data_IF_956769591551
#
_entry.id   IF_956769591551
#
_cell.length_a   1.000
_cell.length_b   1.000
_cell.length_c   1.000
_cell.angle_alpha   90.00
_cell.angle_beta   90.00
_cell.angle_gamma   90.00
#
_symmetry.space_group_name_H-M   'P 1'
#
loop_
_entity.id
_entity.type
_entity.pdbx_description
1 polymer ?
#
# COMPACT_ATOMS: atom_id res chain seq x y z
N UNK A 1 -98.28 19.23 47.41
CA UNK A 1 -97.25 17.79 47.76
C UNK A 1 -96.38 17.53 46.54
N UNK A 2 -95.06 18.40 46.71
CA UNK A 2 -94.02 18.28 45.31
C UNK A 2 -93.55 16.62 45.05
N UNK A 3 -93.72 16.42 44.10
CA UNK A 3 -93.68 15.47 43.33
C UNK A 3 -91.67 15.58 43.31
N UNK A 4 -91.18 14.53 43.12
CA UNK A 4 -89.57 14.11 43.25
C UNK A 4 -88.86 13.99 41.68
N UNK A 5 -88.02 14.30 41.96
CA UNK A 5 -86.94 14.93 40.58
C UNK A 5 -86.85 13.83 39.53
N UNK A 6 -86.76 13.54 37.82
CA UNK A 6 -86.42 12.49 37.36
C UNK A 6 -84.80 12.25 37.62
N UNK A 7 -84.74 10.49 37.58
CA UNK A 7 -83.71 9.87 37.20
C UNK A 7 -82.70 10.54 36.23
N UNK A 8 -81.05 10.56 36.74
CA UNK A 8 -80.38 10.79 35.73
C UNK A 8 -80.01 9.38 34.35
N UNK A 9 -79.27 10.35 33.44
CA UNK A 9 -80.01 9.34 32.07
C UNK A 9 -78.96 8.44 32.42
N UNK A 10 -78.87 7.12 30.92
CA UNK A 10 -78.31 5.76 30.93
C UNK A 10 -76.51 6.53 30.42
N UNK A 11 -75.46 5.85 31.17
CA UNK A 11 -74.30 5.97 30.61
C UNK A 11 -74.22 4.93 29.03
N UNK A 12 -73.80 5.52 28.28
CA UNK A 12 -73.58 5.25 27.16
C UNK A 12 -72.52 4.08 27.06
N UNK A 13 -72.64 2.48 26.77
CA UNK A 13 -71.11 1.62 26.81
C UNK A 13 -70.46 2.27 25.55
N UNK A 14 -69.29 2.44 25.99
CA UNK A 14 -67.95 2.68 25.31
C UNK A 14 -67.80 1.64 24.44
N UNK A 15 -67.07 2.20 23.38
CA UNK A 15 -67.31 1.30 21.60
C UNK A 15 -65.77 0.57 21.81
N UNK A 16 -66.21 -0.78 21.46
CA UNK A 16 -65.54 -2.12 21.50
C UNK A 16 -64.46 -1.50 20.37
N UNK A 17 -63.20 -1.85 20.48
CA UNK A 17 -61.67 -1.21 19.44
C UNK A 17 -62.40 -2.14 18.36
N UNK A 18 -62.19 -1.89 17.12
CA UNK A 18 -62.50 -2.77 15.73
C UNK A 18 -60.83 -3.40 15.52
N UNK A 19 -61.19 -4.17 15.14
CA UNK A 19 -59.90 -5.17 14.50
C UNK A 19 -59.00 -4.36 13.30
N UNK A 20 -57.38 -4.87 13.64
CA UNK A 20 -56.63 -4.12 13.02
C UNK A 20 -56.58 -4.29 11.26
N UNK A 21 -56.99 -3.34 10.48
CA UNK A 21 -56.74 -3.64 9.12
C UNK A 21 -56.08 -4.29 8.53
N UNK A 22 -55.70 -5.29 7.37
CA UNK A 22 -54.37 -5.91 6.88
C UNK A 22 -53.55 -4.81 6.92
N UNK A 23 -52.15 -5.42 7.27
CA UNK A 23 -50.99 -4.24 6.96
C UNK A 23 -50.34 -4.47 5.16
N UNK A 24 -50.59 -3.02 4.40
CA UNK A 24 -50.14 -3.33 3.48
C UNK A 24 -48.67 -3.78 3.47
N UNK A 25 -48.69 -4.67 2.46
CA UNK A 25 -47.46 -5.76 2.02
C UNK A 25 -46.39 -4.74 2.08
N UNK A 26 -44.92 -4.69 3.13
CA UNK A 26 -44.00 -4.28 3.00
C UNK A 26 -43.94 -3.58 1.09
N UNK A 27 -43.35 -2.23 1.25
CA UNK A 27 -42.66 -2.21 -0.67
C UNK A 27 -41.28 -2.60 -0.89
N UNK A 28 -41.38 -3.66 -1.94
CA UNK A 28 -40.51 -3.84 -2.55
C UNK A 28 -38.87 -3.11 -1.92
N UNK A 29 -37.82 -4.01 -1.85
CA UNK A 29 -36.64 -3.05 -1.03
C UNK A 29 -36.26 -1.77 -2.34
N UNK A 30 -35.92 -1.25 -1.75
CA UNK A 30 -35.43 0.11 -3.10
C UNK A 30 -35.07 0.08 -4.10
N UNK A 31 -33.84 -0.82 -4.13
CA UNK A 31 -32.72 -1.58 -5.18
C UNK A 31 -33.59 -2.38 -5.99
N UNK A 32 -34.76 -2.80 -5.86
CA UNK A 32 -35.78 -3.59 -6.82
C UNK A 32 -36.63 -2.61 -7.53
N UNK A 33 -37.29 -1.65 -6.95
CA UNK A 33 -38.03 -0.61 -7.63
C UNK A 33 -37.09 0.39 -8.40
N UNK A 34 -35.69 1.05 -8.17
CA UNK A 34 -34.53 1.07 -9.21
C UNK A 34 -34.34 0.65 -9.86
N UNK A 35 -34.30 -0.93 -10.30
CA UNK A 35 -33.79 -1.55 -10.85
C UNK A 35 -35.02 -2.04 -12.43
N UNK A 36 -36.25 -1.63 -12.18
CA UNK A 36 -37.21 -1.58 -12.70
C UNK A 36 -37.33 -0.27 -13.55
N UNK A 37 -36.72 0.69 -13.08
CA UNK A 37 -36.35 2.20 -13.21
C UNK A 37 -35.40 2.33 -14.33
N UNK A 38 -34.53 1.54 -13.99
CA UNK A 38 -32.93 1.90 -14.74
C UNK A 38 -33.88 1.06 -16.17
N UNK A 39 -34.47 -0.19 -16.34
CA UNK A 39 -34.88 -0.72 -17.10
C UNK A 39 -36.13 0.24 -18.45
N UNK A 40 -36.67 0.99 -17.19
CA UNK A 40 -37.58 1.97 -18.06
C UNK A 40 -37.15 2.99 -18.75
N UNK A 41 -35.92 3.61 -18.04
CA UNK A 41 -35.53 4.67 -18.62
C UNK A 41 -34.42 4.03 -19.66
N UNK A 42 -33.54 3.07 -19.66
CA UNK A 42 -33.06 2.25 -21.53
C UNK A 42 -34.38 1.94 -22.06
N UNK A 43 -35.41 1.87 -21.71
CA UNK A 43 -36.43 1.95 -23.01
C UNK A 43 -36.90 3.18 -23.43
N UNK A 44 -36.89 4.20 -22.79
CA UNK A 44 -37.41 5.13 -22.75
C UNK A 44 -36.62 6.47 -23.53
N UNK A 45 -35.50 5.99 -24.70
CA UNK A 45 -34.15 6.44 -24.78
C UNK A 45 -33.07 7.54 -24.58
N UNK A 46 -33.21 7.40 -23.35
CA UNK A 46 -32.11 7.39 -22.46
C UNK A 46 -30.80 6.85 -23.22
N UNK A 47 -30.34 6.87 -24.09
CA UNK A 47 -28.90 5.98 -24.35
C UNK A 47 -27.83 6.82 -23.93
N UNK A 48 -26.79 6.47 -23.75
CA UNK A 48 -25.22 7.15 -23.51
C UNK A 48 -24.86 7.18 -24.34
N UNK A 49 -24.84 8.71 -25.19
CA UNK A 49 -23.80 9.57 -26.06
C UNK A 49 -22.38 8.79 -26.03
N UNK A 50 -21.79 7.56 -26.61
CA UNK A 50 -20.68 6.92 -26.36
C UNK A 50 -19.98 7.48 -26.87
N UNK A 51 -20.03 8.35 -28.64
CA UNK A 51 -18.77 8.64 -29.43
C UNK A 51 -18.74 10.01 -28.56
N UNK A 52 -19.37 11.39 -27.90
CA UNK A 52 -19.62 12.26 -27.22
C UNK A 52 -18.30 11.89 -25.88
N UNK A 53 -18.56 10.64 -24.96
CA UNK A 53 -17.78 10.27 -24.30
C UNK A 53 -16.66 9.44 -24.72
N UNK A 54 -16.29 8.67 -25.76
CA UNK A 54 -15.04 8.31 -25.77
C UNK A 54 -14.33 9.70 -26.96
N UNK A 55 -14.75 10.61 -27.34
CA UNK A 55 -14.38 11.74 -27.96
C UNK A 55 -13.22 12.39 -26.71
N UNK A 56 -14.01 12.95 -25.67
CA UNK A 56 -13.43 12.80 -24.33
C UNK A 56 -12.16 12.04 -23.50
N UNK A 57 -12.49 11.05 -23.68
CA UNK A 57 -11.82 9.82 -23.40
C UNK A 57 -10.19 9.83 -24.18
N UNK A 58 -10.25 10.06 -25.92
CA UNK A 58 -9.31 10.11 -26.82
C UNK A 58 -8.70 11.75 -26.53
N UNK A 59 -9.46 12.60 -26.03
CA UNK A 59 -8.91 14.16 -26.11
C UNK A 59 -8.13 13.91 -24.43
N UNK A 60 -8.67 13.33 -23.82
CA UNK A 60 -7.92 13.13 -22.46
C UNK A 60 -6.17 12.75 -22.07
N UNK A 61 -6.08 11.59 -23.33
CA UNK A 61 -5.11 10.42 -23.47
C UNK A 61 -4.31 11.45 -24.84
N UNK A 62 -4.81 12.37 -25.60
CA UNK A 62 -4.04 12.76 -26.47
C UNK A 62 -3.51 13.87 -26.18
N UNK A 63 -4.06 14.64 -24.73
CA UNK A 63 -3.31 16.06 -24.20
C UNK A 63 -2.26 15.61 -23.13
N UNK A 64 -2.40 14.24 -22.44
CA UNK A 64 -1.80 13.37 -21.61
C UNK A 64 -1.62 12.17 -21.81
N UNK A 65 -0.53 11.83 -22.95
CA UNK A 65 -0.15 10.90 -23.19
C UNK A 65 0.44 9.69 -22.56
N UNK A 66 1.35 10.27 -21.21
CA UNK A 66 1.19 9.53 -20.00
C UNK A 66 0.82 8.81 -19.42
N UNK A 67 -0.76 9.57 -19.60
CA UNK A 67 -1.80 8.59 -18.64
C UNK A 67 -2.76 7.72 -19.81
N UNK A 68 -2.31 7.61 -20.74
CA UNK A 68 -2.87 6.70 -22.23
C UNK A 68 -3.57 5.61 -21.44
N UNK A 69 -2.16 4.42 -20.86
CA UNK A 69 -2.00 3.34 -20.63
C UNK A 69 -3.20 2.95 -19.72
N UNK A 70 -3.64 3.84 -18.31
CA UNK A 70 -4.74 3.83 -17.49
C UNK A 70 -6.07 4.80 -17.90
N UNK A 71 -5.86 5.18 -18.40
CA UNK A 71 -7.45 5.97 -19.11
C UNK A 71 -7.75 4.29 -20.29
N UNK A 72 -6.83 4.20 -20.75
CA UNK A 72 -7.07 2.70 -21.73
C UNK A 72 -7.73 1.23 -20.63
N UNK A 73 -7.19 1.48 -19.53
CA UNK A 73 -7.65 -0.20 -18.64
C UNK A 73 -9.08 0.43 -17.98
N UNK A 74 -9.92 1.43 -18.19
CA UNK A 74 -11.46 1.56 -17.91
C UNK A 74 -12.13 1.01 -18.63
N UNK A 75 -12.98 0.65 -17.99
CA UNK A 75 -14.25 -0.35 -19.09
C UNK A 75 -15.35 0.23 -18.47
N UNK A 76 -16.79 0.81 -19.24
CA UNK A 76 -16.99 1.78 -19.16
C UNK A 76 -18.64 1.43 -19.20
N UNK A 77 -19.44 1.38 -18.22
CA UNK A 77 -20.69 0.54 -18.08
C UNK A 77 -21.85 1.99 -17.66
N UNK A 78 -22.98 1.75 -18.43
CA UNK A 78 -23.88 2.63 -18.42
C UNK A 78 -24.57 2.61 -16.78
N UNK A 79 -24.89 3.86 -15.94
CA UNK A 79 -25.76 3.77 -14.82
C UNK A 79 -26.27 4.88 -14.57
N UNK A 80 -27.26 4.99 -13.76
CA UNK A 80 -28.37 6.05 -13.55
C UNK A 80 -28.22 5.68 -11.67
N UNK A 81 -27.62 4.82 -11.74
CA UNK A 81 -28.02 4.96 -9.65
C UNK A 81 -26.39 6.61 -9.69
N UNK A 82 -25.45 6.85 -10.23
CA UNK A 82 -24.98 7.64 -10.22
C UNK A 82 -25.47 9.34 -10.81
N UNK A 83 -25.22 10.19 -10.12
CA UNK A 83 -25.72 11.39 -10.64
C UNK A 83 -24.41 12.07 -11.64
N UNK A 84 -23.18 11.16 -11.33
CA UNK A 84 -21.90 11.80 -11.89
C UNK A 84 -21.44 10.73 -12.96
N UNK A 85 -19.87 10.42 -12.91
CA UNK A 85 -19.04 9.56 -13.58
C UNK A 85 -18.46 8.93 -11.99
N UNK A 86 -17.74 7.70 -11.96
CA UNK A 86 -17.35 7.25 -10.67
C UNK A 86 -16.62 5.93 -11.13
N UNK A 87 -15.90 5.33 -10.30
CA UNK A 87 -15.01 3.91 -11.09
C UNK A 87 -15.38 3.16 -9.34
N UNK A 88 -15.20 2.02 -9.71
CA UNK A 88 -15.06 0.85 -8.56
C UNK A 88 -13.71 0.53 -8.41
N UNK A 89 -13.22 -0.75 -7.56
CA UNK A 89 -12.20 -0.60 -7.43
C UNK A 89 -11.66 -2.20 -8.63
N UNK A 90 -12.28 -2.09 -9.37
CA UNK A 90 -11.99 -2.95 -10.61
C UNK A 90 -11.57 -2.59 -12.10
N UNK A 91 -11.82 -1.08 -11.75
CA UNK A 91 -11.07 -0.19 -13.02
C UNK A 91 -12.32 -0.18 -13.79
N UNK A 92 -13.66 -0.22 -13.24
CA UNK A 92 -14.70 -0.11 -14.44
C UNK A 92 -14.98 1.46 -13.81
N UNK A 93 -15.30 2.03 -14.88
CA UNK A 93 -16.19 3.53 -14.97
C UNK A 93 -17.78 3.59 -15.66
N UNK A 94 -18.19 3.63 -13.91
CA UNK A 94 -20.26 4.14 -13.79
C UNK A 94 -19.88 5.12 -14.55
N UNK A 95 -20.90 5.51 -15.56
CA UNK A 95 -21.06 6.85 -16.49
C UNK A 95 -22.87 7.01 -16.16
N UNK A 96 -23.19 8.34 -15.61
CA UNK A 96 -24.41 9.21 -15.81
C UNK A 96 -24.82 9.26 -17.51
N UNK A 97 -25.66 8.95 -18.59
CA UNK A 97 -25.94 9.29 -19.21
C UNK A 97 -26.40 11.06 -19.42
N UNK A 98 -27.02 11.09 -18.51
CA UNK A 98 -27.45 12.57 -18.53
C UNK A 98 -26.49 13.92 -18.21
N UNK A 99 -25.50 13.29 -17.42
CA UNK A 99 -24.51 14.09 -17.64
C UNK A 99 -23.34 14.15 -18.24
N UNK A 100 -23.23 13.09 -18.73
CA UNK A 100 -22.52 12.95 -20.54
C UNK A 100 -23.21 13.79 -21.23
N UNK A 101 -24.59 14.22 -21.56
CA UNK A 101 -25.24 14.96 -22.59
C UNK A 101 -25.29 16.63 -21.84
N UNK A 102 -25.51 16.62 -20.38
CA UNK A 102 -25.12 18.31 -20.20
C UNK A 102 -23.64 19.26 -19.89
N UNK A 103 -22.90 17.91 -20.18
CA UNK A 103 -21.41 18.62 -20.34
C UNK A 103 -20.75 18.62 -21.24
N UNK A 104 -19.85 19.80 -21.46
CA UNK A 104 -18.77 19.51 -22.85
C UNK A 104 -17.58 18.74 -22.71
N UNK A 105 -17.27 18.26 -23.78
CA UNK A 105 -16.29 17.14 -24.14
C UNK A 105 -14.76 17.59 -23.58
N UNK A 106 -14.42 19.15 -23.15
CA UNK A 106 -13.64 19.13 -22.32
C UNK A 106 -13.52 18.49 -20.97
N UNK A 107 -14.93 19.21 -20.74
CA UNK A 107 -14.95 18.74 -19.06
C UNK A 107 -14.97 17.13 -18.64
N UNK A 108 -15.85 16.86 -19.90
CA UNK A 108 -15.81 15.20 -19.68
C UNK A 108 -14.23 14.77 -19.81
N UNK A 109 -13.24 15.25 -20.58
CA UNK A 109 -12.03 14.98 -20.54
C UNK A 109 -11.21 14.54 -19.25
N UNK A 110 -11.90 16.18 -18.56
CA UNK A 110 -11.11 16.28 -17.18
C UNK A 110 -11.44 15.22 -15.96
N UNK A 111 -13.07 15.05 -16.33
CA UNK A 111 -13.77 13.64 -14.83
C UNK A 111 -13.19 12.52 -15.89
N UNK A 112 -12.55 12.19 -16.91
CA UNK A 112 -11.26 11.02 -17.70
C UNK A 112 -10.36 10.72 -16.48
N UNK A 113 -9.74 12.20 -16.35
CA UNK A 113 -8.45 12.37 -15.61
C UNK A 113 -8.86 12.18 -14.01
N UNK A 114 -9.85 12.64 -13.43
CA UNK A 114 -10.15 12.70 -11.65
C UNK A 114 -10.18 11.43 -11.54
N UNK A 115 -11.36 10.73 -12.56
CA UNK A 115 -11.80 9.68 -12.08
C UNK A 115 -10.40 8.18 -12.16
N UNK A 116 -9.67 8.38 -13.00
CA UNK A 116 -8.55 7.71 -13.40
C UNK A 116 -7.20 7.88 -11.85
N UNK A 117 -7.34 8.76 -11.45
CA UNK A 117 -6.25 9.55 -10.71
C UNK A 117 -7.08 8.92 -9.25
N UNK A 118 -8.03 8.71 -8.98
CA UNK A 118 -8.64 7.94 -7.48
C UNK A 118 -7.66 6.70 -7.65
N UNK A 119 -7.51 5.49 -8.96
CA UNK A 119 -7.15 4.47 -8.72
C UNK A 119 -5.63 4.61 -9.23
N UNK A 120 -4.87 5.04 -9.81
CA UNK A 120 -3.85 5.42 -10.11
C UNK A 120 -2.90 5.92 -8.18
N UNK A 121 -4.07 6.70 -7.60
CA UNK A 121 -3.51 7.16 -6.63
C UNK A 121 -3.71 6.10 -5.26
N UNK A 122 -4.02 5.02 -5.87
CA UNK A 122 -4.97 4.18 -4.60
C UNK A 122 -5.82 4.42 -3.23
N UNK A 123 -6.29 5.57 -3.75
CA UNK A 123 -6.93 6.45 -2.74
C UNK A 123 -7.93 5.67 -1.39
N UNK A 124 -8.65 4.25 -2.47
CA UNK A 124 -9.60 3.32 -1.33
C UNK A 124 -8.23 2.35 -0.78
N UNK A 125 -7.17 1.96 -1.43
CA UNK A 125 -6.08 0.97 -0.35
C UNK A 125 -5.82 2.06 0.53
N UNK A 126 -5.16 3.19 0.77
CA UNK A 126 -4.91 4.12 1.63
C UNK A 126 -5.80 4.74 2.53
N UNK A 127 -7.35 4.46 2.20
CA UNK A 127 -8.47 4.71 3.18
C UNK A 127 -8.58 3.71 3.74
N UNK A 128 -8.55 2.34 3.62
CA UNK A 128 -8.41 1.18 4.07
C UNK A 128 -7.08 1.36 5.50
N UNK A 129 -5.73 1.81 5.25
CA UNK A 129 -5.23 2.10 6.07
C UNK A 129 -5.22 3.09 7.30
N UNK A 130 -6.02 4.00 7.08
CA UNK A 130 -6.17 4.76 7.96
C UNK A 130 -7.29 4.20 9.53
N UNK A 131 -7.59 5.22 10.54
CA UNK A 131 -8.24 4.86 11.51
C UNK A 131 -9.61 4.45 11.43
N UNK A 132 -10.19 3.33 12.40
CA UNK A 132 -11.85 2.69 11.92
C UNK A 132 -12.01 4.42 11.81
N UNK A 133 -12.50 5.25 13.00
CA UNK A 133 -13.01 6.14 13.14
C UNK A 133 -13.03 7.30 11.66
N UNK A 134 -11.87 7.22 10.83
CA UNK A 134 -11.81 7.97 9.81
C UNK A 134 -12.33 6.90 8.55
N UNK A 135 -12.29 5.92 8.51
CA UNK A 135 -12.72 5.15 7.77
C UNK A 135 -14.54 4.84 7.52
N UNK A 136 -15.01 5.19 8.53
CA UNK A 136 -16.27 5.12 8.54
C UNK A 136 -16.98 6.57 7.98
N UNK A 137 -16.72 7.48 8.02
CA UNK A 137 -17.00 8.81 7.46
C UNK A 137 -16.69 8.53 5.62
N UNK A 138 -17.20 7.94 5.24
CA UNK A 138 -16.95 7.48 3.51
C UNK A 138 -17.01 9.27 2.79
N UNK A 139 -18.12 10.11 3.49
CA UNK A 139 -18.41 11.75 2.43
C UNK A 139 -16.95 12.66 3.02
N UNK A 140 -16.36 12.51 3.92
CA UNK A 140 -15.03 13.16 4.16
C UNK A 140 -13.92 12.54 3.51
N UNK A 141 -13.72 11.22 3.67
CA UNK A 141 -12.78 10.57 2.47
C UNK A 141 -12.88 10.87 1.28
N UNK A 142 -14.31 11.04 0.66
CA UNK A 142 -14.37 11.24 -0.56
C UNK A 142 -13.75 12.61 -0.97
N UNK A 143 -14.45 13.69 -0.35
CA UNK A 143 -14.05 15.38 -0.17
C UNK A 143 -12.64 15.13 -0.03
N UNK A 144 -11.59 14.71 1.05
CA UNK A 144 -10.26 14.78 0.73
C UNK A 144 -9.84 14.16 -0.27
N UNK A 145 -10.15 13.22 -0.63
CA UNK A 145 -9.61 12.67 -2.30
C UNK A 145 -9.83 13.75 -3.11
N UNK A 146 -11.07 14.13 -3.55
CA UNK A 146 -11.33 15.08 -4.20
C UNK A 146 -10.36 16.35 -4.11
N UNK A 147 -10.23 16.90 -3.09
CA UNK A 147 -9.24 17.91 -2.66
C UNK A 147 -7.74 17.64 -3.16
N UNK A 148 -7.64 16.80 -2.95
CA UNK A 148 -5.88 15.70 -3.91
C UNK A 148 -5.93 15.90 -4.85
N UNK A 149 -7.06 15.72 -5.70
CA UNK A 149 -6.90 15.59 -7.09
C UNK A 149 -7.38 16.43 -7.78
N UNK A 150 -8.49 17.36 -7.42
CA UNK A 150 -8.87 18.61 -8.39
C UNK A 150 -7.90 19.67 -7.82
N UNK A 151 -7.13 20.17 -6.94
CA UNK A 151 -6.03 21.17 -6.93
C UNK A 151 -4.79 21.02 -7.90
N UNK A 152 -4.24 19.69 -8.08
CA UNK A 152 -3.18 18.73 -9.19
C UNK A 152 -4.31 18.92 -11.08
N UNK A 153 -5.40 19.15 -10.74
CA UNK A 153 -6.24 19.07 -12.22
C UNK A 153 -6.44 20.66 -12.50
N UNK A 154 -6.89 21.29 -11.57
CA UNK A 154 -6.50 22.45 -11.52
C UNK A 154 -5.18 23.85 -11.68
N UNK A 155 -4.28 23.38 -11.31
CA UNK A 155 -3.00 23.60 -11.61
C UNK A 155 -2.44 23.07 -12.71
N UNK A 156 -3.37 21.83 -13.73
CA UNK A 156 -3.09 21.54 -15.18
C UNK A 156 -3.78 22.13 -16.01
N UNK A 157 -4.71 23.30 -15.54
CA UNK A 157 -5.66 24.04 -16.49
C UNK A 157 -6.73 23.16 -16.96
N UNK A 158 -7.01 21.90 -16.44
CA UNK A 158 -8.11 21.48 -16.90
C UNK A 158 -9.61 22.27 -16.51
N UNK A 159 -10.49 22.06 -17.90
CA UNK A 159 -12.10 22.51 -17.56
C UNK A 159 -12.77 21.86 -16.75
N UNK A 160 -13.00 21.28 -15.20
CA UNK A 160 -13.67 21.19 -14.35
C UNK A 160 -14.77 21.19 -14.28
N UNK A 161 -15.78 20.40 -14.27
CA UNK A 161 -17.15 20.92 -13.97
C UNK A 161 -17.81 21.65 -12.97
N UNK A 162 -19.03 22.66 -12.93
CA UNK A 162 -19.43 23.50 -11.88
C UNK A 162 -19.85 22.51 -10.71
N UNK A 163 -18.97 23.01 -9.48
CA UNK A 163 -19.28 22.18 -7.76
C UNK A 163 -18.04 21.33 -7.87
N UNK A 164 -17.10 21.25 -8.56
CA UNK A 164 -16.17 20.81 -8.11
C UNK A 164 -15.68 21.20 -6.88
N UNK A 165 -15.14 19.79 -6.08
CA UNK A 165 -14.46 19.92 -4.72
C UNK A 165 -13.04 20.64 -4.59
N UNK A 166 -12.83 22.16 -3.73
CA UNK A 166 -11.51 22.04 -3.47
C UNK A 166 -11.03 22.62 -2.32
N UNK A 167 -9.60 22.28 -2.18
CA UNK A 167 -8.78 23.05 -0.73
C UNK A 167 -9.62 24.21 0.23
N UNK A 168 -9.54 25.21 -0.95
CA UNK A 168 -10.56 26.61 -0.49
C UNK A 168 -11.42 26.88 0.08
N UNK A 169 -12.65 25.40 0.36
CA UNK A 169 -13.91 25.38 0.48
C UNK A 169 -14.28 25.10 1.87
N UNK A 170 -12.90 24.64 1.99
CA UNK A 170 -12.66 24.22 3.46
C UNK A 170 -11.34 25.06 4.56
N UNK A 171 -11.33 26.25 3.68
CA UNK A 171 -9.67 27.11 3.92
C UNK A 171 -8.74 26.13 4.48
N UNK A 172 -8.50 25.31 3.44
CA UNK A 172 -7.04 24.91 3.74
C UNK A 172 -6.17 24.64 2.55
N UNK A 173 -4.81 24.76 2.45
CA UNK A 173 -3.54 25.29 1.45
C UNK A 173 -3.93 23.86 0.50
N UNK A 174 -3.52 24.48 -0.83
CA UNK A 174 -3.15 23.83 -1.76
C UNK A 174 -1.81 22.40 -1.87
N UNK A 175 -1.95 21.38 -2.38
CA UNK A 175 -0.63 20.54 -2.89
C UNK A 175 -0.49 19.69 -1.59
N UNK A 176 -1.40 19.43 -0.76
CA UNK A 176 -1.75 18.59 0.35
C UNK A 176 -2.01 17.16 0.28
N UNK A 177 -1.60 15.99 0.43
CA UNK A 177 -2.49 14.95 0.64
C UNK A 177 -3.98 14.45 1.26
N UNK A 178 -4.57 13.96 0.58
CA UNK A 178 -5.66 13.62 0.98
C UNK A 178 -5.76 13.13 2.43
N UNK A 179 -4.93 12.54 2.93
CA UNK A 179 -5.05 12.30 4.68
C UNK A 179 -4.72 13.70 5.05
N UNK A 180 -3.86 14.61 4.64
CA UNK A 180 -4.04 15.24 5.99
C UNK A 180 -5.48 16.84 5.45
N UNK A 181 -5.60 16.39 4.10
CA UNK A 181 -7.28 16.97 3.81
C UNK A 181 -8.30 16.67 4.97
N UNK A 182 -8.03 15.30 5.20
CA UNK A 182 -9.24 14.76 5.89
C UNK A 182 -9.23 15.30 7.33
N UNK A 183 -8.12 15.56 7.93
CA UNK A 183 -8.19 16.36 9.31
C UNK A 183 -8.53 17.43 9.54
N UNK A 184 -8.84 18.57 8.32
CA UNK A 184 -8.93 19.65 8.39
C UNK A 184 -10.75 20.02 7.21
N UNK A 185 -11.41 18.36 7.39
CA UNK A 185 -12.37 18.77 6.78
C UNK A 185 -13.78 18.37 7.62
N UNK A 186 -14.15 19.14 7.92
CA UNK A 186 -15.54 18.44 8.71
C UNK A 186 -16.37 17.68 8.35
N UNK A 187 -17.04 17.24 9.51
CA UNK A 187 -17.74 15.75 9.52
C UNK A 187 -19.24 16.38 8.98
N UNK A 188 -19.44 17.35 8.09
CA UNK A 188 -20.59 18.51 7.35
C UNK A 188 -21.16 17.28 6.35
N UNK A 189 -22.63 17.57 6.84
CA UNK A 189 -23.08 16.15 5.01
C UNK A 189 -23.86 17.07 3.94
N UNK A 190 -23.46 18.25 3.94
CA UNK A 190 -23.99 19.14 2.89
C UNK A 190 -23.52 19.30 1.63
N UNK A 191 -22.41 18.75 1.55
CA UNK A 191 -21.90 18.73 -0.04
C UNK A 191 -22.18 16.85 -0.26
N UNK A 192 -22.41 16.76 -1.52
CA UNK A 192 -22.68 15.73 -2.11
C UNK A 192 -21.44 15.49 -3.58
N UNK A 193 -20.72 14.04 -3.07
CA UNK A 193 -19.92 13.79 -3.62
C UNK A 193 -20.31 12.20 -4.27
N UNK A 194 -19.78 11.83 -5.50
CA UNK A 194 -20.41 10.63 -6.13
C UNK A 194 -18.83 10.25 -6.50
N UNK A 195 -17.78 9.62 -6.68
CA UNK A 195 -16.64 9.29 -7.18
C UNK A 195 -16.45 7.64 -7.12
N UNK A 196 -17.48 6.90 -6.77
CA UNK A 196 -18.04 5.48 -6.75
C UNK A 196 -17.15 4.81 -5.49
N UNK A 197 -17.03 3.18 -5.38
CA UNK A 197 -16.16 2.56 -4.77
C UNK A 197 -15.01 2.39 -4.55
N UNK A 198 -14.14 3.14 -5.67
CA UNK A 198 -12.71 2.88 -6.29
C UNK A 198 -12.08 4.02 -5.92
N UNK A 199 -12.78 5.03 -5.25
CA UNK A 199 -12.39 6.20 -4.75
C UNK A 199 -12.62 5.88 -2.74
N UNK A 200 -14.19 5.72 -2.35
CA UNK A 200 -13.84 5.91 -0.70
C UNK A 200 -14.21 4.05 0.09
N UNK A 201 -13.84 3.57 -1.00
CA UNK A 201 -14.07 2.01 -0.46
C UNK A 201 -15.30 0.90 -0.59
N UNK A 202 -16.45 1.94 -0.34
CA UNK A 202 -17.86 1.94 -0.21
C UNK A 202 -18.74 1.54 -1.15
N UNK A 203 -19.15 0.07 -1.09
CA UNK A 203 -20.50 -0.36 -2.04
C UNK A 203 -21.61 0.85 -2.41
N UNK A 204 -21.24 0.57 -3.94
CA UNK A 204 -22.19 2.10 -4.01
C UNK A 204 -23.58 1.23 -5.05
N UNK A 205 -24.69 1.51 -4.73
CA UNK A 205 -25.56 0.80 -5.64
C UNK A 205 -25.50 1.13 -6.68
N UNK A 206 -25.43 -0.22 -8.20
CA UNK A 206 -25.29 -0.13 -9.61
C UNK A 206 -23.91 -0.71 -9.34
N UNK A 207 -23.38 -0.63 -8.82
CA UNK A 207 -22.07 -1.86 -9.23
C UNK A 207 -22.00 -2.96 -9.44
N UNK A 208 -21.59 -3.63 -10.25
CA UNK A 208 -21.30 -4.71 -10.63
C UNK A 208 -20.43 -5.94 -10.05
N UNK A 209 -19.65 -5.22 -8.63
CA UNK A 209 -19.20 -6.14 -7.74
C UNK A 209 -17.78 -7.34 -8.55
N UNK A 210 -17.67 -8.38 -7.40
CA UNK A 210 -16.41 -8.84 -7.67
C UNK A 210 -17.31 -10.03 -8.95
N UNK A 211 -16.31 -10.45 -9.76
CA UNK A 211 -16.31 -11.32 -11.41
C UNK A 211 -17.65 -11.23 -12.24
N UNK A 212 -18.16 -9.20 -12.40
CA UNK A 212 -18.98 -8.55 -13.20
C UNK A 212 -17.54 -8.59 -14.40
N UNK A 213 -18.60 -8.14 -15.80
CA UNK A 213 -17.97 -7.73 -16.97
C UNK A 213 -16.66 -7.59 -16.50
N UNK A 214 -15.65 -7.54 -17.80
CA UNK A 214 -14.18 -6.54 -17.79
C UNK A 214 -13.78 -6.14 -16.26
N UNK A 215 -13.69 -6.79 -15.33
CA UNK A 215 -12.61 -6.67 -14.00
C UNK A 215 -11.20 -6.55 -14.65
N UNK A 216 -10.48 -5.78 -13.91
CA UNK A 216 -9.09 -5.42 -13.64
C UNK A 216 -8.71 -6.20 -12.60
N UNK A 217 -8.25 -6.98 -12.27
CA UNK A 217 -7.38 -7.47 -10.96
C UNK A 217 -6.71 -6.91 -10.19
N UNK A 218 -6.26 -7.13 -9.19
CA UNK A 218 -5.23 -6.53 -8.26
C UNK A 218 -3.69 -6.29 -9.15
N UNK A 219 -3.32 -7.29 -9.28
CA UNK A 219 -2.62 -7.47 -9.79
C UNK A 219 -2.07 -6.98 -11.39
N UNK A 220 -3.10 -6.65 -12.01
CA UNK A 220 -3.09 -6.04 -13.74
C UNK A 220 -3.55 -4.63 -12.94
N UNK A 221 -3.91 -3.90 -12.11
CA UNK A 221 -3.98 -2.75 -11.68
C UNK A 221 -2.53 -2.06 -11.02
N UNK A 222 -1.80 -2.89 -10.32
CA UNK A 222 -0.93 -2.60 -10.05
C UNK A 222 0.40 -2.49 -10.81
N UNK A 223 0.39 -3.64 -12.57
CA UNK A 223 0.91 -3.04 -13.70
C UNK A 223 0.40 -2.37 -13.89
N UNK A 224 -0.53 -1.64 -14.12
CA UNK A 224 -0.66 -0.36 -14.72
C UNK A 224 -0.17 0.79 -14.26
N UNK A 225 -0.53 0.63 -12.65
CA UNK A 225 0.40 2.19 -11.95
C UNK A 225 1.75 1.88 -12.27
N UNK A 226 2.49 1.15 -11.88
CA UNK A 226 3.84 1.09 -12.56
C UNK A 226 4.39 1.19 -14.06
N UNK A 227 3.18 0.88 -15.29
CA UNK A 227 3.51 1.21 -16.18
C UNK A 227 2.96 3.00 -16.53
N UNK A 228 2.07 3.51 -15.52
CA UNK A 228 2.19 5.02 -16.00
C UNK A 228 2.79 5.66 -15.39
N UNK A 229 3.08 5.48 -14.06
CA UNK A 229 4.52 6.03 -13.48
C UNK A 229 5.95 6.45 -14.70
N UNK A 230 6.05 4.75 -15.20
CA UNK A 230 7.08 4.47 -15.94
C UNK A 230 6.96 5.83 -17.02
N UNK A 231 5.83 5.89 -17.91
CA UNK A 231 5.64 6.38 -18.68
C UNK A 231 5.42 8.30 -18.14
N UNK A 232 5.04 8.27 -17.30
CA UNK A 232 5.31 9.78 -16.85
C UNK A 232 6.28 10.25 -16.88
N UNK A 233 7.91 9.30 -15.95
CA UNK A 233 8.90 9.53 -15.87
C UNK A 233 9.44 9.58 -17.18
N UNK A 234 9.30 8.41 -18.01
CA UNK A 234 9.86 8.75 -19.64
C UNK A 234 9.18 10.18 -20.24
N UNK A 235 8.66 10.79 -20.25
CA UNK A 235 7.42 12.16 -20.37
C UNK A 235 8.08 13.12 -20.05
N UNK A 236 8.52 13.14 -18.93
CA UNK A 236 9.32 14.51 -18.09
C UNK A 236 10.72 14.44 -18.46
N UNK A 237 11.28 13.30 -19.15
CA UNK A 237 12.70 13.37 -19.18
C UNK A 237 12.49 13.88 -20.36
N UNK A 238 11.49 13.79 -21.78
CA UNK A 238 11.62 14.61 -22.61
C UNK A 238 11.13 16.13 -22.81
N UNK A 239 11.25 16.42 -23.96
CA UNK A 239 10.39 17.80 -24.46
C UNK A 239 9.38 18.34 -24.08
N UNK A 240 8.48 16.97 -22.77
CA UNK A 240 7.10 17.13 -22.47
C UNK A 240 7.27 17.66 -21.56
N UNK A 241 5.46 18.68 -20.79
CA UNK A 241 5.58 19.34 -19.45
C UNK A 241 4.53 18.22 -19.19
N UNK A 242 5.18 17.76 -17.87
CA UNK A 242 3.88 17.03 -16.88
C UNK A 242 3.61 18.01 -15.52
N UNK A 243 2.89 18.20 -15.23
CA UNK A 243 1.96 18.21 -13.84
C UNK A 243 3.05 17.46 -12.97
N UNK A 244 3.14 18.96 -11.30
CA UNK A 244 4.02 18.33 -10.62
C UNK A 244 3.26 17.65 -10.09
N UNK A 245 2.24 17.57 -9.32
CA UNK A 245 1.77 16.61 -8.78
C UNK A 245 1.16 14.99 -9.40
N UNK A 246 1.32 14.62 -10.84
CA UNK A 246 1.79 13.85 -11.63
C UNK A 246 3.43 13.54 -11.31
N UNK A 247 3.74 14.17 -11.39
CA UNK A 247 5.41 14.06 -11.22
C UNK A 247 6.02 13.14 -10.20
N UNK A 248 5.75 13.92 -8.41
CA UNK A 248 6.30 13.91 -7.59
C UNK A 248 4.97 11.94 -7.57
N UNK A 249 3.80 11.96 -7.85
CA UNK A 249 3.41 10.58 -8.24
C UNK A 249 4.44 9.41 -8.17
N UNK A 250 4.51 9.38 -9.65
CA UNK A 250 5.55 8.58 -10.38
C UNK A 250 6.53 7.96 -9.82
N UNK A 251 7.13 9.18 -9.22
CA UNK A 251 8.48 9.34 -7.83
C UNK A 251 7.81 8.07 -7.20
N UNK A 252 7.24 8.68 -6.40
CA UNK A 252 6.70 8.06 -5.37
C UNK A 252 6.37 6.36 -5.77
N UNK A 253 5.85 6.22 -6.66
CA UNK A 253 5.77 5.11 -7.33
C UNK A 253 6.68 4.27 -7.76
N UNK A 254 7.92 4.71 -8.22
CA UNK A 254 8.99 4.43 -8.94
C UNK A 254 9.93 4.46 -7.70
N UNK A 255 10.00 4.92 -6.88
CA UNK A 255 10.84 4.68 -5.55
C UNK A 255 10.40 3.41 -5.08
N UNK A 256 11.38 2.25 -5.42
CA UNK A 256 11.22 0.85 -5.07
C UNK A 256 10.81 1.05 -3.52
N UNK A 257 9.82 1.44 -3.09
CA UNK A 257 10.08 -0.18 -1.55
C UNK A 257 9.95 -0.99 -2.02
N UNK A 258 11.34 -1.68 -2.17
CA UNK A 258 12.35 -2.90 -2.23
C UNK A 258 12.01 -3.04 -0.81
N UNK A 259 10.86 -3.45 -0.61
CA UNK A 259 10.71 -4.24 1.19
C UNK A 259 12.33 -4.46 1.66
N UNK A 260 13.04 -3.83 2.48
CA UNK A 260 14.13 -4.14 2.63
C UNK A 260 14.48 -5.56 2.88
N UNK A 261 13.65 -6.23 3.41
CA UNK A 261 13.46 -7.43 3.72
C UNK A 261 14.08 -8.50 2.32
N UNK A 262 13.47 -8.32 1.11
CA UNK A 262 14.05 -8.24 -0.06
C UNK A 262 14.94 -8.48 -0.81
N UNK A 263 15.76 -6.71 -0.25
CA UNK A 263 17.13 -6.88 -0.57
C UNK A 263 18.09 -7.49 0.40
N UNK A 264 17.88 -7.54 1.40
CA UNK A 264 18.63 -8.39 2.37
C UNK A 264 18.41 -9.65 2.74
N UNK A 265 17.38 -10.42 2.40
CA UNK A 265 17.11 -11.84 1.57
C UNK A 265 18.19 -11.90 0.72
N UNK A 266 17.96 -11.14 -0.25
CA UNK A 266 18.69 -11.35 -1.74
C UNK A 266 20.70 -11.48 -1.59
N UNK A 267 20.81 -10.26 -0.39
CA UNK A 267 22.05 -9.96 0.12
C UNK A 267 22.49 -11.11 1.07
N UNK A 268 22.08 -11.57 1.83
CA UNK A 268 22.30 -12.71 2.33
C UNK A 268 22.09 -13.83 1.78
N UNK A 269 20.93 -14.53 0.72
CA UNK A 269 21.54 -15.49 0.03
C UNK A 269 22.42 -15.83 -0.90
N UNK A 270 22.90 -14.50 -1.48
CA UNK A 270 24.32 -14.41 -2.11
C UNK A 270 25.72 -14.80 -1.57
N UNK A 271 25.63 -13.97 -0.40
CA UNK A 271 26.96 -14.49 0.76
C UNK A 271 26.96 -15.71 1.02
N UNK A 272 25.39 -16.11 1.67
CA UNK A 272 25.36 -17.66 1.92
C UNK A 272 26.18 -18.83 0.54
N UNK A 273 25.59 -18.39 -0.88
CA UNK A 273 25.95 -18.96 -2.38
C UNK A 273 27.37 -18.78 -2.01
N UNK A 274 28.21 -17.45 -2.18
CA UNK A 274 29.31 -17.51 -2.04
C UNK A 274 30.09 -17.91 -0.75
N UNK A 275 29.82 -18.17 0.49
CA UNK A 275 30.21 -18.72 1.42
C UNK A 275 30.14 -20.56 1.61
N UNK A 276 29.41 -20.97 1.30
CA UNK A 276 29.10 -22.40 0.94
C UNK A 276 29.91 -23.19 -0.50
N UNK A 277 29.82 -21.92 -1.53
CA UNK A 277 30.20 -22.34 -3.24
C UNK A 277 32.05 -23.11 -3.14
N UNK A 278 32.53 -22.55 -1.68
CA UNK A 278 33.76 -23.91 -1.55
C UNK A 278 33.07 -24.75 -1.45
N UNK A 279 33.35 -25.78 -2.26
CA UNK A 279 32.87 -27.39 -2.29
C UNK A 279 34.45 -28.01 -1.96
N UNK A 280 34.73 -27.94 -0.51
CA UNK A 280 35.81 -29.06 -0.04
C UNK A 280 35.10 -30.11 0.14
N UNK A 281 36.53 -31.09 -0.70
CA UNK A 281 36.91 -32.52 -0.51
C UNK A 281 36.80 -32.78 0.86
N UNK A 282 36.45 -33.73 1.28
CA UNK A 282 36.76 -34.24 2.88
C UNK A 282 37.02 -35.81 2.70
N UNK A 283 38.08 -36.51 3.54
CA UNK A 283 38.28 -37.94 3.35
C UNK A 283 37.62 -38.19 5.02
N UNK A 284 36.66 -37.73 5.69
CA UNK A 284 36.50 -37.91 6.82
C UNK A 284 34.79 -38.87 6.86
N UNK A 285 34.60 -39.03 5.46
CA UNK A 285 33.69 -40.12 5.19
C UNK A 285 34.16 -40.44 3.66
N UNK A 286 34.40 -41.42 3.43
CA UNK A 286 34.64 -41.58 1.92
C UNK A 286 33.60 -41.50 1.07
N UNK A 287 33.22 -41.36 -0.27
CA UNK A 287 32.37 -40.87 -1.41
C UNK A 287 31.85 -41.81 -1.24
N UNK A 288 30.51 -42.56 -1.97
CA UNK A 288 29.79 -43.31 -2.01
C UNK A 288 30.05 -44.25 -3.54
N UNK A 289 30.87 -43.55 -4.34
CA UNK A 289 31.49 -44.54 -5.30
C UNK A 289 32.54 -45.16 -4.62
N UNK A 290 33.60 -44.84 -3.74
CA UNK A 290 34.39 -45.58 -3.12
C UNK A 290 34.34 -47.20 -3.12
N UNK A 291 32.86 -47.36 -2.77
CA UNK A 291 32.92 -49.11 -2.68
C UNK A 291 32.82 -49.62 -4.16
N UNK A 292 32.64 -48.99 -5.28
CA UNK A 292 32.88 -49.23 -6.73
C UNK A 292 34.21 -49.69 -7.24
N UNK A 293 35.35 -48.59 -6.39
CA UNK A 293 36.94 -48.90 -6.36
C UNK A 293 37.51 -49.52 -5.81
N UNK A 294 37.86 -50.50 -5.87
CA UNK A 294 38.91 -51.47 -4.80
C UNK A 294 39.71 -50.37 -4.56
N UNK A 295 40.57 -50.26 -3.27
CA UNK A 295 41.44 -49.67 -2.86
C UNK A 295 41.43 -48.11 -2.86
N UNK A 296 40.69 -47.55 -3.59
CA UNK A 296 40.71 -46.01 -3.32
C UNK A 296 40.09 -45.40 -2.88
N UNK A 297 40.11 -44.34 -1.59
CA UNK A 297 38.95 -43.96 -1.08
C UNK A 297 38.77 -42.72 -1.76
N UNK A 298 37.79 -42.40 -2.01
CA UNK A 298 37.46 -40.79 -2.71
C UNK A 298 37.20 -40.18 -1.94
N UNK A 299 37.35 -38.58 -2.09
CA UNK A 299 36.54 -37.83 -1.00
C UNK A 299 35.31 -37.91 -1.50
N UNK A 300 34.73 -37.34 0.00
CA UNK A 300 33.64 -36.79 -0.31
C UNK A 300 33.55 -34.92 -0.68
N UNK A 301 32.47 -35.05 -1.31
CA UNK A 301 32.32 -33.31 -1.41
C UNK A 301 31.50 -32.71 -0.13
N UNK A 302 31.87 -31.99 0.81
CA UNK A 302 31.24 -30.91 1.81
C UNK A 302 30.96 -29.93 1.03
N UNK A 303 29.57 -29.72 1.85
CA UNK A 303 28.97 -27.83 1.43
C UNK A 303 29.03 -27.57 3.02
N UNK A 304 29.69 -26.97 3.56
CA UNK A 304 30.12 -26.22 4.65
C UNK A 304 28.96 -25.26 5.00
N UNK A 305 28.00 -25.50 5.41
CA UNK A 305 26.54 -23.95 5.72
C UNK A 305 27.25 -23.00 6.67
N UNK A 306 27.24 -22.12 6.09
CA UNK A 306 28.40 -20.84 6.66
C UNK A 306 28.04 -20.43 7.87
N UNK A 307 28.79 -19.77 9.02
CA UNK A 307 28.52 -19.23 9.97
C UNK A 307 27.92 -17.42 9.68
N UNK A 308 27.14 -16.93 10.80
CA UNK A 308 26.72 -16.00 10.24
C UNK A 308 27.10 -14.84 12.09
N UNK A 309 27.37 -14.00 12.16
CA UNK A 309 27.79 -12.89 13.03
C UNK A 309 26.62 -11.82 12.83
N UNK A 310 25.68 -11.53 13.66
CA UNK A 310 24.97 -10.16 13.92
C UNK A 310 25.76 -9.39 14.36
N UNK A 311 25.98 -8.05 14.26
CA UNK A 311 26.20 -7.20 15.20
C UNK A 311 25.33 -5.83 15.24
N UNK A 312 24.97 -5.94 16.48
CA UNK A 312 24.04 -5.00 16.65
C UNK A 312 24.11 -3.39 17.39
N UNK A 313 24.19 -2.73 16.80
CA UNK A 313 24.04 -1.14 17.31
C UNK A 313 23.08 -0.87 18.38
N UNK A 314 23.93 -0.62 19.68
CA UNK A 314 23.30 -0.45 20.90
C UNK A 314 23.41 0.88 21.10
N UNK A 315 24.16 1.80 20.75
CA UNK A 315 24.23 3.35 21.07
C UNK A 315 22.75 4.01 21.25
N UNK A 316 23.26 5.16 21.81
CA UNK A 316 22.07 6.07 22.13
C UNK A 316 20.91 6.71 21.55
N UNK A 317 21.46 6.67 20.04
CA UNK A 317 20.69 7.14 18.81
C UNK A 317 19.10 5.89 18.25
N UNK A 318 19.92 4.62 19.09
CA UNK A 318 18.90 3.19 18.64
C UNK A 318 17.89 3.14 19.12
N UNK A 319 16.61 2.95 18.91
CA UNK A 319 15.31 2.47 19.74
C UNK A 319 15.35 1.40 19.53
N UNK A 320 14.73 0.45 21.00
CA UNK A 320 14.48 -0.55 21.42
C UNK A 320 13.85 -1.17 20.41
N UNK A 321 12.93 -0.91 20.59
CA UNK A 321 11.44 -1.59 19.29
C UNK A 321 11.93 -1.65 17.72
N UNK A 322 12.60 -0.83 17.24
CA UNK A 322 13.48 -0.63 16.12
C UNK A 322 14.40 -2.01 15.85
N UNK A 323 15.62 -2.10 16.89
CA UNK A 323 16.88 -3.29 16.88
C UNK A 323 15.49 -4.78 16.92
N UNK A 324 14.91 -4.49 18.25
CA UNK A 324 13.80 -5.83 18.16
C UNK A 324 13.41 -6.19 17.35
N UNK A 325 13.01 -5.57 16.10
CA UNK A 325 11.51 -5.64 15.32
C UNK A 325 12.75 -5.99 13.73
N UNK A 326 14.29 -5.49 14.00
CA UNK A 326 15.15 -5.72 12.70
C UNK A 326 15.92 -6.84 12.88
N UNK A 327 16.21 -7.67 14.14
CA UNK A 327 16.47 -8.83 14.79
C UNK A 327 15.54 -9.96 14.55
N UNK A 328 14.32 -9.94 14.73
CA UNK A 328 13.41 -10.90 14.78
C UNK A 328 13.73 -11.08 12.94
N UNK A 329 13.23 -10.40 12.18
CA UNK A 329 13.66 -10.22 10.67
C UNK A 329 14.76 -11.16 9.95
N UNK A 330 15.84 -10.78 10.21
CA UNK A 330 17.08 -10.64 10.16
C UNK A 330 17.42 -12.29 10.28
N UNK A 331 17.47 -13.04 11.41
CA UNK A 331 17.10 -14.15 12.24
C UNK A 331 15.85 -15.24 11.72
N UNK A 332 14.83 -14.51 11.14
CA UNK A 332 13.91 -15.63 10.22
C UNK A 332 14.10 -15.26 8.82
N UNK A 333 15.25 -14.78 8.22
CA UNK A 333 15.74 -14.83 6.84
C UNK A 333 16.84 -15.86 7.23
N UNK A 334 18.08 -15.93 8.23
CA UNK A 334 18.39 -16.73 8.17
C UNK A 334 17.92 -18.07 8.43
N UNK A 335 16.48 -18.41 9.32
CA UNK A 335 16.54 -19.70 8.88
C UNK A 335 15.60 -20.25 8.13
N UNK A 336 15.27 -19.19 7.06
CA UNK A 336 14.32 -19.95 5.71
C UNK A 336 15.89 -20.43 4.79
N UNK A 337 17.28 -19.21 5.07
CA UNK A 337 18.32 -19.83 3.55
C UNK A 337 18.87 -21.29 4.80
N UNK A 338 18.59 -21.83 5.30
CA UNK A 338 19.01 -22.79 6.69
C UNK A 338 20.00 -22.78 7.22
N UNK A 339 20.05 -21.83 7.90
CA UNK A 339 21.13 -21.67 8.98
C UNK A 339 20.72 -21.01 9.91
N UNK A 340 20.53 -22.52 10.83
CA UNK A 340 19.99 -22.82 12.25
C UNK A 340 20.96 -23.10 13.21
N UNK A 341 20.41 -23.03 14.51
CA UNK A 341 21.10 -23.84 15.46
C UNK A 341 22.05 -22.82 16.37
N UNK A 342 23.33 -23.41 16.77
CA UNK A 342 24.21 -22.47 17.41
C UNK A 342 25.63 -21.54 16.21
N UNK A 343 25.02 -21.77 15.10
CA UNK A 343 25.63 -21.19 13.45
C UNK A 343 25.65 -19.40 13.64
N UNK A 344 24.22 -19.23 14.76
CA UNK A 344 24.44 -17.24 14.60
C UNK A 344 25.06 -16.76 15.71
N UNK A 345 25.62 -16.12 15.60
CA UNK A 345 26.01 -15.04 17.11
C UNK A 345 25.66 -14.33 16.73
N UNK A 346 24.72 -13.65 17.70
CA UNK A 346 24.58 -11.92 18.08
C UNK A 346 25.30 -11.33 18.56
N UNK A 347 25.98 -10.22 18.72
CA UNK A 347 27.11 -9.15 19.59
C UNK A 347 25.75 -7.78 19.25
N UNK A 348 25.73 -7.64 20.82
CA UNK A 348 25.36 -6.40 21.20
C UNK A 348 26.78 -5.46 21.06
N UNK A 349 26.62 -4.09 20.70
CA UNK A 349 27.96 -3.08 20.26
C UNK A 349 28.02 -2.05 20.36
N UNK A 350 28.59 -0.81 21.27
CA UNK A 350 28.30 0.57 21.45
C UNK A 350 29.53 1.11 21.49
N UNK A 351 30.48 1.30 22.24
CA UNK A 351 31.88 1.56 22.32
C UNK A 351 32.68 0.69 22.77
N UNK A 352 32.16 -0.59 23.21
CA UNK A 352 32.71 -2.08 23.29
C UNK A 352 31.48 -3.11 23.10
N UNK A 353 31.89 -4.12 22.80
CA UNK A 353 30.99 -5.38 23.27
C UNK A 353 30.80 -5.89 24.59
N UNK A 354 29.10 -5.45 24.90
CA UNK A 354 28.22 -5.62 25.51
C UNK A 354 27.87 -6.79 25.74
N UNK A 355 27.82 -7.58 25.09
CA UNK A 355 27.04 -8.67 24.72
C UNK A 355 27.28 -9.75 23.74
N UNK A 356 27.55 -11.42 24.05
CA UNK A 356 28.17 -11.79 22.83
C UNK A 356 27.28 -13.47 22.98
N UNK A 357 26.01 -13.51 22.64
CA UNK A 357 24.94 -14.31 22.64
C UNK A 357 24.92 -15.63 21.10
N UNK A 358 25.10 -16.91 21.38
CA UNK A 358 25.04 -17.50 20.51
C UNK A 358 23.18 -18.17 20.43
N UNK A 359 22.78 -17.10 19.31
CA UNK A 359 21.27 -17.57 19.23
C UNK A 359 20.61 -18.66 18.51
N UNK A 360 19.63 -19.50 19.38
CA UNK A 360 19.05 -20.42 18.30
C UNK A 360 17.21 -19.59 18.04
N UNK A 361 16.87 -18.55 18.77
CA UNK A 361 15.84 -17.85 18.61
C UNK A 361 16.43 -16.56 19.09
N UNK A 362 15.11 -15.60 18.49
CA UNK A 362 15.33 -14.19 18.42
C UNK A 362 14.97 -13.36 19.51
N UNK A 363 14.44 -14.19 20.51
CA UNK A 363 13.77 -13.87 22.28
C UNK A 363 14.70 -14.11 23.37
N UNK A 364 15.99 -14.81 22.61
CA UNK A 364 17.59 -14.96 23.22
C UNK A 364 18.12 -14.07 23.58
N UNK A 365 18.09 -12.85 23.14
CA UNK A 365 18.92 -11.63 22.86
C UNK A 365 18.55 -10.50 23.72
N UNK A 366 19.57 -10.44 24.72
CA UNK A 366 19.21 -9.08 25.69
C UNK A 366 20.25 -8.13 25.12
N UNK A 367 19.44 -7.40 24.82
CA UNK A 367 20.39 -6.02 24.21
C UNK A 367 20.16 -4.96 25.12
N UNK A 368 21.70 -4.40 25.94
CA UNK A 368 22.33 -4.01 26.55
C UNK A 368 23.43 -3.20 26.28
N UNK A 369 23.17 -1.66 26.29
CA UNK A 369 23.94 -0.86 25.74
C UNK A 369 23.86 0.67 26.30
N UNK A 370 24.40 1.91 25.61
CA UNK A 370 24.10 2.59 26.08
C UNK A 370 25.18 3.90 25.50
N UNK A 371 26.53 3.59 25.17
CA UNK A 371 27.34 4.57 24.72
C UNK A 371 28.06 5.01 23.34
N UNK A 372 29.05 5.73 23.33
CA UNK A 372 29.01 6.22 22.13
C UNK A 372 29.79 4.55 20.36
N UNK A 373 29.71 4.99 19.45
CA UNK A 373 29.81 4.17 18.78
C UNK A 373 30.86 3.61 17.76
N UNK A 374 31.56 2.32 18.05
CA UNK A 374 32.68 1.99 17.29
C UNK A 374 31.84 0.40 16.68
N UNK A 375 31.75 0.17 15.67
CA UNK A 375 31.26 -0.75 14.92
C UNK A 375 32.61 -1.52 14.80
N UNK A 376 33.62 -1.20 14.35
CA UNK A 376 35.16 -1.88 14.31
C UNK A 376 35.04 -2.53 15.28
N UNK A 377 34.95 -2.40 16.67
CA UNK A 377 35.41 -3.31 17.74
C UNK A 377 34.36 -4.19 17.83
N UNK A 378 32.93 -3.95 17.44
CA UNK A 378 31.95 -5.16 17.20
C UNK A 378 32.23 -6.56 16.35
N UNK A 379 32.87 -5.85 14.96
CA UNK A 379 33.18 -6.52 13.77
C UNK A 379 34.92 -7.46 14.35
N UNK A 380 35.50 -7.01 15.00
CA UNK A 380 37.20 -7.32 15.22
C UNK A 380 36.38 -8.46 16.17
N UNK A 381 35.77 -8.20 17.31
CA UNK A 381 35.21 -9.12 17.74
C UNK A 381 34.85 -10.38 17.97
N UNK A 382 34.06 -10.09 16.39
CA UNK A 382 33.00 -11.31 15.88
C UNK A 382 34.21 -12.39 15.23
N UNK A 383 35.21 -11.49 14.49
CA UNK A 383 36.06 -12.43 14.08
C UNK A 383 36.78 -13.14 14.92
N UNK A 384 37.35 -12.50 15.83
CA UNK A 384 38.34 -13.20 16.82
C UNK A 384 38.11 -13.80 17.59
N UNK A 385 36.38 -14.54 17.26
CA UNK A 385 36.45 -15.54 18.41
C UNK A 385 36.29 -17.07 18.01
N UNK A 386 36.40 -18.06 18.69
CA UNK A 386 36.71 -19.76 18.13
C UNK A 386 36.54 -20.18 16.97
N UNK A 387 35.23 -19.44 16.76
CA UNK A 387 34.62 -19.61 15.20
C UNK A 387 34.63 -18.69 14.55
N UNK A 388 35.34 -18.02 13.74
CA UNK A 388 34.87 -16.91 12.75
C UNK A 388 33.70 -16.97 12.00
N UNK A 389 32.89 -16.53 11.79
CA UNK A 389 31.71 -15.79 10.65
C UNK A 389 32.50 -15.63 9.34
N UNK A 390 32.10 -16.60 8.61
CA UNK A 390 32.18 -16.24 7.11
C UNK A 390 31.41 -14.73 6.24
N UNK A 391 29.83 -14.73 7.47
CA UNK A 391 28.89 -13.79 6.89
C UNK A 391 28.67 -12.76 8.15
N UNK A 392 29.17 -10.78 8.09
CA UNK A 392 28.59 -10.30 9.05
C UNK A 392 27.64 -9.54 9.17
N UNK A 393 26.78 -9.51 9.38
CA UNK A 393 25.54 -8.42 9.50
C UNK A 393 25.67 -7.21 10.65
N UNK A 394 26.10 -5.95 9.90
CA UNK A 394 25.91 -4.82 10.99
C UNK A 394 24.34 -4.28 11.24
N UNK A 395 24.19 -4.05 12.01
CA UNK A 395 22.70 -3.27 11.99
C UNK A 395 22.98 -1.87 12.76
N UNK A 396 22.87 -0.44 12.24
CA UNK A 396 23.28 0.46 12.26
C UNK A 396 22.69 1.43 12.03
N UNK A 397 22.75 3.13 12.35
CA UNK A 397 21.85 4.33 11.79
C UNK A 397 23.22 4.45 10.43
N UNK A 398 23.85 3.58 10.98
CA UNK A 398 25.65 4.35 9.94
C UNK A 398 26.24 5.27 10.59
N UNK A 399 26.13 6.10 11.77
CA UNK A 399 27.11 7.07 12.02
C UNK A 399 28.17 6.70 13.19
N UNK A 400 29.16 5.66 12.19
CA UNK A 400 30.17 4.74 13.32
C UNK A 400 31.28 5.16 12.21
N UNK A 401 32.06 4.97 12.57
CA UNK A 401 33.46 4.14 11.97
C UNK A 401 33.65 2.80 11.69
N UNK A 402 33.76 2.88 10.36
CA UNK A 402 33.95 2.30 9.64
C UNK A 402 35.11 0.88 9.28
N UNK A 403 35.55 -0.25 9.07
CA UNK A 403 36.93 -0.76 8.78
C UNK A 403 37.77 -0.13 7.66
N UNK A 404 38.51 0.20 7.45
CA UNK A 404 39.06 1.08 5.91
C UNK A 404 39.18 -0.48 5.07
N UNK A 405 40.20 -1.27 5.48
CA UNK A 405 40.35 -2.30 4.57
C UNK A 405 39.18 -3.52 4.93
N UNK A 406 38.65 -4.08 3.80
CA UNK A 406 37.98 -5.49 3.50
C UNK A 406 38.57 -6.52 4.54
N UNK A 407 37.89 -6.82 5.39
CA UNK A 407 37.97 -8.34 6.35
C UNK A 407 37.87 -9.00 5.29
N UNK A 408 38.59 -10.70 5.67
CA UNK A 408 38.10 -11.63 4.99
C UNK A 408 37.13 -12.24 4.85
N UNK A 409 35.67 -11.82 5.59
CA UNK A 409 34.61 -12.04 5.90
C UNK A 409 33.48 -11.12 5.26
N UNK A 410 32.41 -11.32 4.08
CA UNK A 410 31.67 -10.35 3.34
C UNK A 410 30.60 -9.91 4.83
N UNK A 411 30.68 -8.41 4.68
CA UNK A 411 30.03 -7.55 5.63
C UNK A 411 28.28 -7.22 4.79
N UNK A 412 27.39 -7.28 5.21
CA UNK A 412 26.55 -6.07 5.20
C UNK A 412 25.94 -5.75 6.31
N UNK A 413 25.93 -3.95 5.76
CA UNK A 413 25.45 -3.54 6.20
C UNK A 413 23.70 -3.04 6.40
N UNK A 414 22.72 -2.84 7.49
CA UNK A 414 21.40 -3.26 7.22
C UNK A 414 21.66 -1.25 8.38
N UNK A 415 21.31 -0.39 7.35
CA UNK A 415 21.59 1.20 7.59
C UNK A 415 19.77 1.43 8.26
N UNK A 416 19.99 1.71 9.37
CA UNK A 416 18.03 1.55 9.86
C UNK A 416 18.11 3.60 9.74
N UNK A 417 16.94 4.33 9.10
CA UNK A 417 16.79 5.54 9.27
C UNK A 417 16.63 5.92 7.78
N UNK A 418 16.04 7.32 7.78
CA UNK A 418 15.80 7.86 6.17
C UNK A 418 16.78 8.44 5.66
N UNK A 419 18.20 8.54 6.07
CA UNK A 419 19.48 9.22 5.63
C UNK A 419 19.96 8.80 6.29
N UNK A 420 21.09 7.32 5.92
CA UNK A 420 22.27 7.19 6.53
C UNK A 420 23.61 7.26 5.85
N UNK A 421 24.43 7.48 6.85
CA UNK A 421 25.92 7.95 5.62
C UNK A 421 25.86 7.06 4.70
N UNK A 422 27.26 7.08 3.90
CA UNK A 422 27.26 6.56 3.13
C UNK A 422 28.61 5.69 3.66
N UNK A 423 28.44 3.90 2.88
CA UNK A 423 29.70 3.21 3.35
C UNK A 423 30.68 2.99 2.70
N UNK A 424 31.62 2.38 3.33
CA UNK A 424 33.06 2.23 1.98
C UNK A 424 32.15 0.93 1.03
N UNK A 425 32.72 1.43 0.28
CA UNK A 425 32.06 0.51 -1.56
C UNK A 425 32.24 -1.04 -1.44
N UNK A 426 33.37 -1.62 -0.68
CA UNK A 426 33.23 -2.74 -0.37
C UNK A 426 32.62 -3.82 0.84
N UNK A 427 31.41 -2.83 1.22
CA UNK A 427 30.47 -2.95 2.11
C UNK A 427 29.17 -3.16 1.65
N UNK A 428 28.30 -4.15 1.57
CA UNK A 428 26.73 -4.24 1.07
C UNK A 428 25.71 -3.45 2.36
N UNK A 429 25.97 -2.12 1.56
CA UNK A 429 24.39 -1.49 2.37
C UNK A 429 23.60 -1.82 1.57
N UNK A 430 22.45 -2.42 2.85
CA UNK A 430 20.88 -2.48 2.63
C UNK A 430 20.11 -0.93 3.41
N UNK A 431 19.15 -0.28 3.04
CA UNK A 431 18.31 0.83 3.64
C UNK A 431 17.22 0.20 4.33
N UNK A 432 16.96 0.14 5.63
CA UNK A 432 15.84 -0.49 6.02
C UNK A 432 14.93 0.95 6.61
N UNK A 433 13.95 1.26 5.87
CA UNK A 433 12.73 2.08 6.96
C UNK A 433 12.05 1.47 7.71
N UNK A 434 11.91 1.44 8.81
CA UNK A 434 11.04 1.48 10.30
C UNK A 434 9.69 1.54 9.31
N UNK A 435 8.88 0.53 9.65
CA UNK A 435 7.00 0.57 9.45
C UNK A 435 6.27 1.45 11.04
#
# INVERSE_FOLDING_TARGET
>A
MTAPPPPPPDDDPAPTPAAPAPTPAAPAPASARRAADDRGREAAGKVLDRTKLLAARYRAAKLRPYLASALYALSVVPSWHLSTMGVDRHWRLYVCPDFVREHPVEELAAVWVHEVAHLLRDHRGRAERLREADRDDHLRLNLAQDCEINDDLIEDGLPLPSGRVEPKMFGLPQGRLFEEYLAGIPHSRTIHVECGSGAHGSAVPGELGAGGAAEVGEIEAGAIRRQTADAIRAHARGLGTVPGGWRRWADSVAEPVVDWRRRLTGALRQAVVWASGAMDYTYARPGRRSAALRGVVLPSLRQPLPRVAIVVDTSGSMGDEQLSACLAEVTGVLRAVGIRGNRVTVLACDADVQAVTRVTRADQVQLSGGGGTDMRVGIERARGGPHPPNIIVVLTDGITPWPDEPTGCRIIAGLIGADPPATPSWIEAVHITPA
#
